data_IF_019474913563
#
_entry.id   IF_019474913563
#
_cell.length_a   1.000
_cell.length_b   1.000
_cell.length_c   1.000
_cell.angle_alpha   90.00
_cell.angle_beta   90.00
_cell.angle_gamma   90.00
#
_symmetry.space_group_name_H-M   'P 1'
#
loop_
_entity.id
_entity.type
_entity.pdbx_description
1 polymer ?
#
# COMPACT_ATOMS: atom_id res chain seq x y z
N UNK A 1 -4.66 28.24 -12.72
CA UNK A 1 -4.89 28.17 -12.39
C UNK A 1 -4.51 26.92 -12.51
N UNK A 2 -3.92 26.81 -11.94
CA UNK A 2 -3.92 26.39 -12.03
C UNK A 2 -3.34 25.56 -11.52
N UNK A 3 -3.50 25.21 -12.10
CA UNK A 3 -3.88 24.09 -12.03
C UNK A 3 -2.68 23.37 -11.73
N UNK A 4 -2.81 22.97 -10.89
CA UNK A 4 -2.49 22.68 -10.36
C UNK A 4 -1.67 21.11 -10.79
N UNK A 5 -0.35 21.07 -11.35
CA UNK A 5 -0.17 19.87 -11.99
C UNK A 5 0.25 18.66 -11.31
N UNK A 6 0.10 18.77 -9.49
CA UNK A 6 0.35 17.83 -8.75
C UNK A 6 -0.18 16.00 -9.54
N UNK A 7 0.79 15.21 -9.50
CA UNK A 7 -0.15 13.76 -9.83
C UNK A 7 -0.95 13.61 -8.72
N UNK A 8 -2.22 13.14 -9.06
CA UNK A 8 -2.65 13.06 -7.58
C UNK A 8 -2.52 11.49 -7.49
N UNK A 9 -1.98 11.60 -5.87
CA UNK A 9 -2.04 10.27 -5.36
C UNK A 9 -3.43 9.64 -5.11
N UNK A 10 -3.51 8.36 -5.52
CA UNK A 10 -4.65 7.72 -4.86
C UNK A 10 -3.94 6.72 -3.83
N UNK A 11 -4.65 7.13 -2.46
CA UNK A 11 -4.09 6.70 -1.49
C UNK A 11 -5.77 5.29 -1.11
N UNK A 12 -4.77 4.52 0.04
CA UNK A 12 -5.53 3.43 -0.12
C UNK A 12 -5.89 2.90 1.81
N UNK A 13 -6.67 2.22 1.61
CA UNK A 13 -6.46 2.39 3.32
C UNK A 13 -6.09 0.95 3.67
N UNK A 14 -5.95 0.29 5.28
CA UNK A 14 -5.88 -1.00 5.26
C UNK A 14 -6.32 -1.96 4.35
N UNK A 15 -7.45 -1.73 5.03
CA UNK A 15 -8.79 -2.73 4.43
C UNK A 15 -8.61 -2.88 2.46
N UNK A 16 -8.41 -1.53 2.02
CA UNK A 16 -8.42 -2.01 0.78
C UNK A 16 -6.41 -2.77 0.50
N UNK A 17 -5.69 -2.14 1.04
CA UNK A 17 -4.21 -3.11 0.55
C UNK A 17 -5.22 -4.40 0.68
N UNK A 18 -5.24 -4.38 1.88
CA UNK A 18 -5.80 -6.22 2.63
C UNK A 18 -6.43 -6.83 1.14
N UNK A 19 -7.70 -6.30 0.99
CA UNK A 19 -8.72 -6.61 -0.12
C UNK A 19 -8.06 -7.16 -1.43
N UNK A 20 -6.97 -6.21 -1.68
CA UNK A 20 -6.00 -6.57 -3.26
C UNK A 20 -5.26 -7.42 -3.22
N UNK A 21 -4.80 -7.98 -1.68
CA UNK A 21 -3.72 -8.94 -1.73
C UNK A 21 -4.52 -10.30 -1.01
N UNK A 22 -5.70 -10.46 -0.86
CA UNK A 22 -6.63 -11.31 -0.29
C UNK A 22 -6.13 -11.68 0.93
N UNK A 23 -5.88 -10.63 1.64
CA UNK A 23 -5.43 -11.28 3.24
C UNK A 23 -6.53 -10.22 3.89
N UNK A 24 -6.39 -10.31 5.59
CA UNK A 24 -6.72 -9.76 6.17
C UNK A 24 -6.52 -8.66 6.63
N UNK A 25 -7.05 -7.44 7.33
CA UNK A 25 -7.20 -6.29 7.65
C UNK A 25 -5.46 -6.22 8.33
N UNK A 26 -5.66 -7.15 9.33
CA UNK A 26 -4.49 -7.71 10.26
C UNK A 26 -3.14 -7.97 9.90
N UNK A 27 -3.27 -8.65 8.84
CA UNK A 27 -2.15 -9.70 8.11
C UNK A 27 -1.00 -7.94 7.67
N UNK A 28 -1.99 -7.12 7.39
CA UNK A 28 -1.66 -6.03 6.48
C UNK A 28 -1.11 -4.81 7.54
N UNK A 29 -1.39 -4.93 8.81
CA UNK A 29 -0.79 -4.16 10.19
C UNK A 29 0.40 -5.13 10.68
N UNK A 30 0.72 -6.17 10.37
CA UNK A 30 1.37 -6.79 10.90
C UNK A 30 2.61 -6.59 9.81
N UNK A 31 2.18 -6.62 8.77
CA UNK A 31 3.39 -6.24 7.75
C UNK A 31 4.04 -4.65 8.01
N UNK A 32 3.07 -3.69 8.19
CA UNK A 32 3.23 -2.27 8.37
C UNK A 32 4.48 -2.01 9.95
N UNK A 33 3.84 -3.01 10.38
CA UNK A 33 4.22 -3.04 12.46
C UNK A 33 5.77 -3.44 11.97
N UNK A 34 6.42 -4.97 11.13
CA UNK A 34 7.50 -5.39 11.29
C UNK A 34 8.24 -4.46 10.25
N UNK A 35 7.69 -3.64 9.21
CA UNK A 35 8.51 -2.71 7.91
C UNK A 35 8.71 -3.81 7.13
N UNK A 36 7.74 -4.70 6.94
CA UNK A 36 7.37 -5.55 4.95
C UNK A 36 6.65 -5.64 4.60
N UNK A 37 5.92 -4.87 4.73
CA UNK A 37 4.55 -4.67 3.69
C UNK A 37 5.13 -3.16 2.77
N UNK A 38 4.14 -2.69 2.38
CA UNK A 38 4.34 -1.62 1.99
C UNK A 38 4.29 -0.29 2.48
N UNK A 39 5.11 1.08 2.25
CA UNK A 39 5.03 1.43 2.83
C UNK A 39 3.58 2.78 2.91
N UNK A 40 3.61 2.81 4.31
CA UNK A 40 2.07 3.38 4.42
C UNK A 40 2.78 4.47 5.36
N UNK A 41 1.65 5.72 5.31
CA UNK A 41 1.76 7.38 5.27
C UNK A 41 0.58 7.41 6.85
N UNK A 42 1.06 8.02 7.84
CA UNK A 42 0.05 8.29 8.65
C UNK A 42 -0.64 9.64 8.60
N UNK A 43 -1.51 10.01 8.98
CA UNK A 43 -2.47 10.89 8.90
C UNK A 43 -3.51 10.93 9.96
N UNK A 44 -2.95 11.73 11.07
CA UNK A 44 -3.63 11.37 12.16
C UNK A 44 -3.91 10.32 12.83
N UNK A 45 -5.18 9.68 12.96
CA UNK A 45 -5.61 8.84 13.43
C UNK A 45 -5.18 7.47 12.23
N UNK A 46 -5.45 7.85 11.08
CA UNK A 46 -5.15 6.94 9.94
C UNK A 46 -3.81 6.55 9.44
N UNK A 47 -3.81 5.56 8.93
CA UNK A 47 -2.62 4.80 8.07
C UNK A 47 -3.38 4.86 6.50
N UNK A 48 -2.95 5.69 5.11
CA UNK A 48 -2.76 5.25 4.01
C UNK A 48 -1.94 4.50 3.08
N UNK A 49 -1.61 4.21 1.99
CA UNK A 49 -1.09 3.58 1.47
C UNK A 49 -1.60 4.32 0.14
N UNK A 50 -0.17 4.91 -0.43
CA UNK A 50 0.04 5.07 -1.70
C UNK A 50 -0.18 4.14 -2.95
N UNK A 51 -0.70 4.29 -3.84
CA UNK A 51 -0.94 3.05 -4.71
C UNK A 51 0.10 2.85 -5.28
N UNK A 52 1.06 3.77 -5.45
CA UNK A 52 2.73 3.59 -6.69
C UNK A 52 3.26 2.67 -5.53
N UNK A 53 3.34 2.96 -4.03
CA UNK A 53 4.21 2.38 -3.31
C UNK A 53 4.04 0.88 -3.06
N UNK A 54 2.47 0.55 -3.21
CA UNK A 54 1.74 -0.65 -3.00
C UNK A 54 2.08 -1.53 -4.51
N UNK A 55 1.99 -0.52 -5.70
CA UNK A 55 2.44 -1.69 -6.76
C UNK A 55 3.71 -1.42 -6.62
N UNK A 56 4.91 -0.89 -6.08
CA UNK A 56 6.31 -1.39 -5.95
C UNK A 56 6.45 -2.57 -4.81
N UNK A 57 5.66 -2.22 -4.59
CA UNK A 57 5.95 -3.48 -3.10
C UNK A 57 5.52 -5.11 -4.09
N UNK A 58 4.50 -4.70 -4.43
CA UNK A 58 4.02 -6.11 -5.11
C UNK A 58 4.71 -6.37 -6.21
N UNK A 59 5.43 -5.90 -7.09
CA UNK A 59 6.35 -5.92 -7.91
C UNK A 59 7.51 -6.23 -7.74
N UNK A 60 8.01 -5.82 -6.80
CA UNK A 60 9.57 -6.63 -5.54
C UNK A 60 8.78 -7.94 -5.28
N UNK A 61 7.40 -8.83 -5.27
CA UNK A 61 7.37 -9.40 -4.80
C UNK A 61 6.52 -10.41 -5.33
N UNK A 62 6.19 -9.95 -6.40
CA UNK A 62 5.54 -10.97 -7.48
C UNK A 62 6.68 -11.64 -8.42
N UNK A 63 7.12 -13.26 -8.17
CA UNK A 63 7.76 -14.10 -8.68
C UNK A 63 7.02 -15.29 -8.64
N UNK A 64 7.08 -15.50 -10.49
CA UNK A 64 6.72 -16.86 -10.86
C UNK A 64 7.28 -17.95 -9.67
N UNK A 65 6.27 -18.57 -9.36
CA UNK A 65 6.86 -19.74 -8.76
C UNK A 65 7.44 -20.74 -9.58
N UNK A 66 8.97 -20.84 -9.27
CA UNK A 66 9.86 -22.08 -10.05
C UNK A 66 9.21 -22.76 -10.06
N UNK A 67 9.29 -23.81 -10.98
CA UNK A 67 8.62 -24.89 -11.38
C UNK A 67 8.74 -26.46 -10.40
#
# INVERSE_FOLDING_TARGET
>A
MRKSVTPERTWMTTEEVAARFRTAPGTVRYWRFNGTGPTGVRFGRRVLYDLVEVERWEAERTHPLAG
#
